data_IF_275740838717
#
_entry.id   IF_275740838717
#
_cell.length_a   1.000
_cell.length_b   1.000
_cell.length_c   1.000
_cell.angle_alpha   90.00
_cell.angle_beta   90.00
_cell.angle_gamma   90.00
#
_symmetry.space_group_name_H-M   'P 1'
#
loop_
_entity.id
_entity.type
_entity.pdbx_description
1 polymer ?
#
# COMPACT_ATOMS: atom_id res chain seq x y z
N UNK A 1 9.98 -14.46 7.90
CA UNK A 1 9.90 -14.10 9.07
C UNK A 1 9.43 -12.14 9.36
N UNK A 2 8.98 -12.79 10.92
CA UNK A 2 8.11 -10.78 11.46
C UNK A 2 9.03 -10.09 12.08
N UNK A 3 9.89 -9.15 11.32
CA UNK A 3 10.68 -8.23 12.27
C UNK A 3 10.47 -7.44 13.10
N UNK A 4 8.91 -7.19 13.16
CA UNK A 4 8.15 -6.19 13.91
C UNK A 4 8.11 -7.31 15.42
N UNK A 5 7.98 -8.84 15.13
CA UNK A 5 7.13 -9.46 16.85
C UNK A 5 9.12 -9.96 16.66
N UNK A 6 10.00 -9.69 16.31
CA UNK A 6 11.78 -9.50 17.19
C UNK A 6 12.06 -8.30 17.82
N UNK A 7 11.55 -7.45 17.02
CA UNK A 7 11.59 -5.77 17.30
C UNK A 7 10.96 -5.60 18.95
N UNK A 8 9.55 -6.26 18.41
CA UNK A 8 8.48 -5.92 19.98
C UNK A 8 7.21 -7.22 19.92
N UNK A 9 8.36 -8.07 20.69
CA UNK A 9 7.69 -9.80 21.05
C UNK A 9 5.87 -9.13 21.46
N UNK A 10 5.40 -8.63 22.05
CA UNK A 10 4.32 -8.58 22.73
C UNK A 10 3.32 -8.22 21.93
N UNK A 11 3.78 -7.56 20.33
CA UNK A 11 2.62 -7.17 19.58
C UNK A 11 2.77 -9.01 19.34
N UNK A 12 2.76 -10.07 19.66
CA UNK A 12 2.57 -11.10 18.58
C UNK A 12 1.01 -12.01 19.22
N UNK A 13 0.56 -10.63 20.43
CA UNK A 13 -0.01 -11.18 20.75
C UNK A 13 -1.68 -10.34 19.89
N UNK A 14 -1.27 -9.66 18.82
CA UNK A 14 -1.59 -8.92 17.85
C UNK A 14 -2.50 -10.02 16.45
N UNK A 15 -3.81 -10.17 16.32
CA UNK A 15 -4.08 -11.24 15.46
C UNK A 15 -3.66 -10.99 14.29
N UNK A 16 -3.24 -11.56 13.28
CA UNK A 16 -2.60 -11.66 12.07
C UNK A 16 -2.62 -12.66 10.93
N UNK A 17 -3.45 -12.12 10.08
CA UNK A 17 -4.02 -12.90 8.93
C UNK A 17 -2.61 -12.98 7.74
N UNK A 18 -1.83 -14.09 7.43
CA UNK A 18 -0.46 -14.41 6.68
C UNK A 18 -1.09 -14.18 5.35
N UNK A 19 -0.95 -13.19 5.09
CA UNK A 19 -0.95 -12.48 3.57
C UNK A 19 0.02 -12.58 2.99
N UNK A 20 1.42 -11.91 3.04
CA UNK A 20 2.39 -11.36 2.63
C UNK A 20 3.24 -12.49 2.41
N UNK A 21 4.08 -12.85 1.39
CA UNK A 21 5.33 -13.27 1.12
C UNK A 21 6.50 -12.48 1.83
N UNK A 22 7.61 -12.70 2.52
CA UNK A 22 8.17 -11.48 3.11
C UNK A 22 9.53 -12.32 3.07
N UNK A 23 10.71 -11.97 2.98
CA UNK A 23 10.74 -10.31 2.33
C UNK A 23 10.31 -9.95 1.01
N UNK A 24 9.81 -8.98 0.63
CA UNK A 24 9.73 -8.61 -0.51
C UNK A 24 11.12 -8.30 -1.34
N UNK A 25 11.32 -8.21 -2.96
CA UNK A 25 12.47 -8.12 -3.53
C UNK A 25 12.94 -6.74 -3.23
N UNK A 26 14.17 -6.91 -3.00
CA UNK A 26 14.87 -5.53 -3.84
C UNK A 26 15.78 -5.73 -5.04
N UNK A 27 15.63 -4.80 -5.98
CA UNK A 27 16.21 -5.01 -7.55
C UNK A 27 17.09 -3.37 -7.60
N UNK A 28 18.42 -3.14 -8.46
CA UNK A 28 18.56 -2.12 -8.80
C UNK A 28 18.32 -2.46 -10.60
N UNK A 29 17.68 -0.82 -10.83
CA UNK A 29 17.15 -0.40 -12.12
C UNK A 29 18.53 -0.18 -12.94
N UNK A 30 18.53 -0.76 -13.82
CA UNK A 30 19.81 0.26 -14.45
C UNK A 30 19.33 0.42 -16.07
N UNK A 31 19.96 0.96 -16.60
CA UNK A 31 19.34 1.62 -18.47
C UNK A 31 18.64 2.90 -18.19
N UNK A 32 18.82 3.33 -16.88
CA UNK A 32 17.81 4.90 -16.93
C UNK A 32 19.09 5.94 -16.64
N UNK A 33 18.78 6.77 -18.35
CA UNK A 33 19.95 7.85 -18.08
C UNK A 33 20.03 8.62 -17.21
N UNK A 34 21.06 9.11 -16.05
CA UNK A 34 21.09 9.89 -15.32
C UNK A 34 21.18 9.33 -13.95
N UNK A 35 20.22 8.32 -13.91
CA UNK A 35 19.59 7.31 -12.38
C UNK A 35 20.45 6.26 -12.08
N UNK A 36 21.78 6.37 -12.01
CA UNK A 36 22.47 5.46 -11.79
C UNK A 36 22.45 4.00 -10.19
N UNK A 37 22.47 5.15 -9.32
CA UNK A 37 22.02 4.34 -8.01
C UNK A 37 20.50 4.41 -7.71
N UNK A 38 19.32 4.15 -8.71
CA UNK A 38 18.15 3.95 -8.41
C UNK A 38 17.39 2.08 -8.33
N UNK A 39 16.83 2.02 -7.56
CA UNK A 39 16.46 0.87 -6.50
C UNK A 39 14.90 0.53 -6.54
N UNK A 40 14.75 -0.44 -6.53
CA UNK A 40 13.23 -0.57 -5.99
C UNK A 40 12.79 -1.40 -5.69
N UNK A 41 11.78 -1.59 -4.55
CA UNK A 41 11.43 -2.66 -3.16
C UNK A 41 9.82 -3.25 -4.22
N UNK A 42 10.22 -4.23 -4.39
CA UNK A 42 9.14 -5.27 -5.31
C UNK A 42 8.09 -5.58 -4.24
N UNK A 43 7.32 -4.58 -3.63
CA UNK A 43 5.99 -4.95 -2.78
C UNK A 43 4.86 -5.74 -3.63
N UNK A 44 4.63 -4.73 -5.01
CA UNK A 44 4.10 -5.88 -6.48
C UNK A 44 4.35 -7.31 -5.86
N UNK A 45 5.23 -8.04 -5.99
CA UNK A 45 5.30 -9.18 -5.67
C UNK A 45 5.45 -9.80 -3.91
N UNK A 46 4.85 -9.18 -3.02
CA UNK A 46 5.04 -9.34 -1.73
C UNK A 46 3.68 -10.19 -1.69
N UNK A 47 2.40 -11.01 -2.32
CA UNK A 47 1.52 -11.66 -2.03
C UNK A 47 1.04 -12.56 -3.91
N UNK A 48 0.87 -13.54 -2.99
CA UNK A 48 0.56 -14.33 -4.28
C UNK A 48 -0.89 -13.69 -5.21
N UNK A 49 -1.92 -13.08 -3.97
CA UNK A 49 -2.78 -12.04 -5.31
C UNK A 49 -3.19 -11.18 -4.27
N UNK A 50 -3.25 -10.05 -5.26
CA UNK A 50 -3.09 -8.67 -5.51
C UNK A 50 -2.56 -8.24 -4.58
N UNK A 51 -1.05 -8.36 -4.80
CA UNK A 51 0.23 -7.67 -3.76
C UNK A 51 0.34 -6.45 -3.80
N UNK A 52 1.22 -5.60 -2.83
CA UNK A 52 1.16 -4.48 -2.70
C UNK A 52 1.19 -3.94 -1.08
N UNK A 53 1.17 -2.61 -1.35
CA UNK A 53 1.00 -2.21 0.09
C UNK A 53 -0.25 -2.44 0.88
N UNK A 54 -1.30 -2.79 0.09
CA UNK A 54 -2.21 -2.92 1.00
C UNK A 54 -2.48 -4.66 1.59
N UNK A 55 -1.85 -5.08 1.08
CA UNK A 55 -1.97 -6.79 1.56
C UNK A 55 -0.98 -6.90 3.08
N UNK A 56 -0.02 -5.67 3.38
CA UNK A 56 0.69 -5.70 4.74
C UNK A 56 -0.08 -4.76 5.40
N UNK A 57 -1.09 -3.93 4.91
CA UNK A 57 -1.92 -3.24 5.73
C UNK A 57 -2.88 -4.10 6.44
N UNK A 58 -3.57 -5.19 5.45
CA UNK A 58 -4.93 -6.21 5.36
C UNK A 58 -3.96 -7.14 6.55
N UNK A 59 -3.23 -7.59 6.55
CA UNK A 59 -2.62 -8.66 7.46
C UNK A 59 -3.46 -8.41 8.97
N UNK A 60 -3.06 -6.97 9.70
CA UNK A 60 -3.58 -6.82 11.19
C UNK A 60 -4.85 -6.20 10.90
N UNK A 61 -5.37 -5.52 10.06
CA UNK A 61 -6.42 -5.43 9.30
C UNK A 61 -7.83 -6.54 9.36
N UNK A 62 -7.32 -7.87 8.70
CA UNK A 62 -8.18 -8.74 8.59
C UNK A 62 -7.93 -9.72 9.50
N UNK A 63 -6.51 -9.88 10.66
CA UNK A 63 -6.70 -11.08 11.71
C UNK A 63 -7.74 -11.71 12.58
N UNK A 64 -8.27 -10.83 13.04
CA UNK A 64 -9.68 -11.26 13.68
C UNK A 64 -11.04 -11.67 12.45
N UNK A 65 -10.99 -11.74 11.29
CA UNK A 65 -11.98 -11.82 10.52
C UNK A 65 -11.98 -12.83 10.35
N UNK A 66 -13.01 -13.86 10.52
CA UNK A 66 -13.45 -15.24 10.60
C UNK A 66 -14.07 -15.82 9.67
N UNK A 67 -14.38 -16.99 8.91
CA UNK A 67 -15.09 -17.74 7.64
C UNK A 67 -16.55 -17.05 8.24
N UNK A 68 -17.49 -16.93 7.26
CA UNK A 68 -18.44 -15.90 7.17
C UNK A 68 -19.15 -14.86 7.52
N UNK A 69 -18.30 -14.10 8.47
CA UNK A 69 -17.71 -12.53 8.58
C UNK A 69 -18.56 -11.91 7.20
N UNK A 70 -18.41 -10.47 7.89
CA UNK A 70 -19.11 -9.51 6.92
C UNK A 70 -17.64 -8.32 7.02
N UNK A 71 -17.04 -8.21 5.62
CA UNK A 71 -16.14 -7.12 6.24
C UNK A 71 -16.65 -5.62 5.37
N UNK A 72 -16.54 -4.54 5.90
CA UNK A 72 -17.09 -3.41 5.33
C UNK A 72 -15.87 -2.20 4.94
N UNK A 73 -16.19 -2.14 3.68
CA UNK A 73 -14.93 -1.24 3.50
C UNK A 73 -15.41 0.31 2.79
N UNK A 74 -14.60 0.91 2.29
CA UNK A 74 -14.94 2.12 1.14
C UNK A 74 -13.79 3.26 0.53
N UNK A 75 -13.99 3.03 -0.35
CA UNK A 75 -12.82 3.99 -1.51
C UNK A 75 -13.56 4.50 -2.84
N UNK A 76 -12.84 5.02 -3.60
CA UNK A 76 -13.25 5.60 -5.07
C UNK A 76 -13.53 4.52 -5.67
N UNK A 77 -14.43 4.02 -7.16
CA UNK A 77 -15.31 3.35 -7.60
C UNK A 77 -14.05 2.72 -8.41
N UNK A 78 -12.76 2.92 -8.93
CA UNK A 78 -11.38 2.35 -9.05
C UNK A 78 -10.42 1.88 -7.65
N UNK A 79 -11.11 2.12 -7.02
CA UNK A 79 -9.59 1.86 -5.91
C UNK A 79 -9.28 0.32 -5.66
N UNK A 80 -7.98 0.33 -6.16
CA UNK A 80 -7.13 -0.43 -5.22
C UNK A 80 -7.14 -1.54 -3.91
N UNK A 81 -7.35 -0.31 -3.24
CA UNK A 81 -7.68 -0.75 -1.56
C UNK A 81 -9.30 -1.79 -2.01
N UNK A 82 -10.05 -1.61 -2.32
CA UNK A 82 -11.42 -2.08 -2.16
C UNK A 82 -11.11 -3.30 -2.64
N UNK A 83 -10.89 -3.20 -4.11
CA UNK A 83 -10.02 -4.77 -4.85
C UNK A 83 -9.24 -5.67 -3.77
N UNK A 84 -8.69 -5.11 -3.03
CA UNK A 84 -7.40 -5.69 -2.32
C UNK A 84 -8.38 -6.67 -1.01
N UNK A 85 -9.31 -5.79 -0.56
CA UNK A 85 -9.73 -5.82 0.69
C UNK A 85 -10.92 -6.99 0.45
N UNK A 86 -11.71 -7.29 -0.79
CA UNK A 86 -12.29 -7.85 -1.50
C UNK A 86 -11.94 -9.50 -1.55
N UNK A 87 -10.93 -8.83 -2.46
CA UNK A 87 -9.83 -10.70 -3.04
C UNK A 87 -9.76 -11.13 -1.71
N UNK A 88 -8.74 -10.66 -0.35
CA UNK A 88 -7.83 -11.36 0.68
C UNK A 88 -9.19 -11.66 1.71
N UNK A 89 -10.46 -10.48 1.52
CA UNK A 89 -11.38 -10.97 2.95
C UNK A 89 -11.55 -12.50 1.71
N UNK A 90 -12.31 -12.76 0.52
CA UNK A 90 -12.53 -13.71 0.00
C UNK A 90 -11.81 -15.11 0.47
N UNK A 91 -10.48 -14.50 0.70
CA UNK A 91 -9.52 -16.02 0.83
C UNK A 91 -9.60 -16.16 2.08
N UNK A 92 -9.99 -15.56 3.77
CA UNK A 92 -10.20 -15.38 4.87
C UNK A 92 -12.02 -16.55 4.88
N UNK A 93 -12.94 -16.90 3.99
CA UNK A 93 -14.17 -17.55 3.79
C UNK A 93 -14.54 -15.62 4.39
N UNK A 94 -14.54 -14.82 4.28
CA UNK A 94 -15.29 -13.65 4.67
C UNK A 94 -16.10 -13.02 2.94
N UNK A 95 -17.65 -12.31 3.71
CA UNK A 95 -17.96 -11.61 2.84
C UNK A 95 -17.68 -10.50 2.58
N UNK A 96 -17.22 -9.44 1.75
CA UNK A 96 -17.01 -7.79 1.63
C UNK A 96 -18.17 -6.97 1.13
N UNK A 97 -19.19 -5.87 1.65
CA UNK A 97 -19.84 -4.81 1.51
C UNK A 97 -18.62 -3.85 1.12
N UNK A 98 -18.82 -3.19 -0.41
CA UNK A 98 -17.93 -2.12 -0.94
C UNK A 98 -18.37 -0.97 -1.11
N UNK A 99 -18.13 0.28 -0.42
CA UNK A 99 -19.28 1.48 -0.18
C UNK A 99 -17.87 2.27 -1.32
N UNK A 100 -18.50 2.44 -2.70
CA UNK A 100 -17.79 2.92 -3.57
C UNK A 100 -18.54 4.55 -4.11
N UNK A 101 -17.69 5.63 -4.46
CA UNK A 101 -17.86 6.60 -5.09
C UNK A 101 -17.47 7.08 -6.33
N UNK A 102 -17.92 8.03 -6.83
CA UNK A 102 -17.35 8.36 -8.02
C UNK A 102 -15.89 9.26 -8.03
N UNK A 103 -15.49 9.21 -9.00
CA UNK A 103 -14.03 10.18 -9.09
C UNK A 103 -13.62 10.43 -10.98
N UNK A 104 -12.65 11.21 -10.91
CA UNK A 104 -11.83 10.82 -11.74
C UNK A 104 -11.33 9.37 -12.05
N UNK A 105 -11.72 8.44 -13.54
CA UNK A 105 -11.43 7.41 -13.81
C UNK A 105 -9.99 7.60 -15.15
N UNK A 106 -9.41 6.23 -15.13
CA UNK A 106 -8.57 5.85 -16.58
C UNK A 106 -8.29 4.55 -16.46
N UNK A 107 -7.72 4.19 -17.29
CA UNK A 107 -7.87 2.82 -17.98
C UNK A 107 -7.19 1.73 -16.86
N UNK A 108 -6.67 1.98 -16.06
CA UNK A 108 -6.31 1.24 -14.78
C UNK A 108 -7.73 1.37 -13.82
N UNK A 109 -8.20 2.74 -13.54
CA UNK A 109 -9.11 2.94 -12.46
C UNK A 109 -10.43 1.81 -12.81
N UNK A 110 -10.91 2.12 -14.09
CA UNK A 110 -11.92 1.16 -15.04
C UNK A 110 -11.49 -0.30 -14.57
N UNK A 111 -10.46 -1.13 -15.18
CA UNK A 111 -10.21 -2.19 -14.93
C UNK A 111 -10.43 -2.81 -13.35
N UNK A 112 -9.16 -2.14 -12.83
CA UNK A 112 -9.67 -2.01 -11.30
C UNK A 112 -10.92 -2.02 -10.52
N UNK A 113 -12.26 -1.32 -11.03
CA UNK A 113 -13.52 -1.16 -11.16
C UNK A 113 -14.67 -2.47 -11.70
N UNK A 114 -13.79 -2.81 -12.62
CA UNK A 114 -14.53 -4.15 -13.14
C UNK A 114 -14.37 -5.17 -12.28
N UNK A 115 -12.97 -5.39 -12.22
CA UNK A 115 -12.31 -6.48 -11.36
C UNK A 115 -12.98 -6.57 -9.73
N UNK A 116 -13.55 -5.07 -9.43
CA UNK A 116 -14.12 -5.12 -8.16
C UNK A 116 -15.47 -5.59 -8.48
N UNK A 117 -16.41 -5.15 -9.35
CA UNK A 117 -17.83 -5.54 -9.43
C UNK A 117 -17.96 -7.41 -10.47
N UNK A 118 -16.98 -7.89 -10.75
CA UNK A 118 -16.42 -9.08 -11.09
C UNK A 118 -16.49 -10.21 -9.30
N UNK A 119 -15.71 -9.06 -8.64
CA UNK A 119 -15.12 -9.99 -6.95
C UNK A 119 -16.85 -9.91 -6.04
N UNK A 120 -17.50 -8.57 -6.00
CA UNK A 120 -18.65 -8.44 -5.11
C UNK A 120 -19.88 -8.51 -6.07
N UNK A 121 -19.97 -8.81 -7.21
CA UNK A 121 -21.30 -8.24 -7.79
C UNK A 121 -21.47 -6.74 -8.03
N UNK A 122 -22.40 -6.20 -8.80
CA UNK A 122 -22.50 -4.73 -9.13
C UNK A 122 -22.58 -4.11 -8.04
N UNK A 123 -22.08 -3.43 -7.44
CA UNK A 123 -21.66 -2.45 -5.91
C UNK A 123 -22.23 -1.28 -6.44
N UNK A 124 -22.73 -0.72 -5.79
CA UNK A 124 -23.76 0.58 -6.10
C UNK A 124 -22.34 1.90 -5.21
N UNK A 125 -22.70 2.57 -6.85
CA UNK A 125 -21.64 3.36 -6.42
C UNK A 125 -22.00 4.82 -6.33
N UNK A 126 -21.73 5.64 -4.92
CA UNK A 126 -22.35 6.75 -4.44
C UNK A 126 -21.94 8.25 -5.38
N UNK A 127 -22.40 8.96 -5.36
CA UNK A 127 -22.40 9.90 -6.29
C UNK A 127 -21.30 10.93 -5.85
N UNK A 128 -21.28 11.04 -4.37
CA UNK A 128 -20.09 11.49 -3.92
C UNK A 128 -19.17 10.68 -2.70
N UNK A 129 -18.45 11.50 -2.08
CA UNK A 129 -17.76 10.76 -1.34
C UNK A 129 -18.00 10.95 0.26
N UNK A 130 -19.15 12.37 0.23
CA UNK A 130 -19.96 12.44 1.50
C UNK A 130 -21.13 11.44 1.50
N UNK A 131 -21.77 11.06 0.83
CA UNK A 131 -22.79 10.22 0.34
C UNK A 131 -22.16 9.03 1.30
N UNK A 132 -21.10 8.35 -0.21
CA UNK A 132 -20.53 7.21 0.74
C UNK A 132 -19.87 6.47 1.76
N UNK A 133 -19.81 7.67 2.89
CA UNK A 133 -19.41 7.97 4.11
C UNK A 133 -20.46 8.06 5.33
N UNK A 134 -21.58 8.27 4.91
CA UNK A 134 -22.97 8.26 5.46
C UNK A 134 -23.54 6.76 5.65
N UNK A 135 -23.17 6.32 4.24
CA UNK A 135 -23.73 5.25 4.01
C UNK A 135 -23.01 3.95 4.81
N UNK A 136 -21.84 4.29 5.00
CA UNK A 136 -20.43 3.62 5.46
C UNK A 136 -20.84 3.51 7.18
N UNK A 137 -21.47 4.67 7.42
CA UNK A 137 -22.00 4.90 8.91
C UNK A 137 -23.23 4.42 9.09
N UNK A 138 -24.27 4.51 8.50
CA UNK A 138 -25.47 3.36 8.59
C UNK A 138 -25.44 2.23 8.48
N UNK A 139 -24.50 1.97 7.61
CA UNK A 139 -23.98 -0.12 8.05
C UNK A 139 -23.04 -0.54 9.01
N UNK A 140 -22.77 0.27 9.25
CA UNK A 140 -21.96 0.02 10.75
C UNK A 140 -22.80 0.10 11.69
N UNK A 141 -23.69 1.26 11.95
CA UNK A 141 -25.10 0.64 13.11
C UNK A 141 -25.68 -0.13 13.01
N UNK A 142 -25.94 -0.59 11.78
CA UNK A 142 -27.49 -1.68 11.45
C UNK A 142 -26.78 -2.69 11.37
N UNK A 143 -25.31 -2.96 10.72
CA UNK A 143 -24.90 -4.51 10.64
C UNK A 143 -23.73 -4.78 11.41
N UNK A 144 -23.64 -6.17 12.02
CA UNK A 144 -22.28 -6.12 12.56
C UNK A 144 -21.07 -6.92 11.47
N UNK A 145 -20.22 -5.76 11.58
CA UNK A 145 -19.29 -5.44 10.14
C UNK A 145 -17.67 -5.41 10.93
N UNK A 146 -17.12 -6.12 10.01
CA UNK A 146 -15.54 -5.62 10.36
C UNK A 146 -15.10 -4.32 9.80
N UNK A 147 -14.95 -3.17 10.29
CA UNK A 147 -14.88 -1.90 9.17
C UNK A 147 -13.59 -1.68 8.99
N UNK A 148 -13.38 -1.15 7.90
CA UNK A 148 -12.01 -1.13 6.97
C UNK A 148 -12.06 0.25 6.49
N UNK A 149 -11.38 1.18 7.37
CA UNK A 149 -11.67 2.65 6.71
C UNK A 149 -11.18 2.99 5.70
N UNK A 150 -10.93 3.94 4.67
CA UNK A 150 -10.16 4.16 3.23
C UNK A 150 -8.85 4.08 3.00
N UNK A 151 -8.59 3.00 2.36
CA UNK A 151 -7.15 3.03 2.08
C UNK A 151 -6.45 1.62 3.32
N UNK A 152 -6.95 1.73 4.41
CA UNK A 152 -6.77 0.63 5.75
C UNK A 152 -5.75 2.05 6.45
N UNK A 153 -5.80 3.14 6.91
CA UNK A 153 -4.81 3.91 6.93
C UNK A 153 -5.77 4.08 8.59
N UNK A 154 -4.90 3.20 9.49
CA UNK A 154 -5.38 3.65 10.74
C UNK A 154 -4.03 2.94 11.72
N UNK A 155 -3.82 3.04 12.83
CA UNK A 155 -2.52 2.69 13.76
C UNK A 155 -2.53 1.13 13.83
N UNK A 156 -3.35 0.37 13.42
CA UNK A 156 -3.23 -1.01 13.46
C UNK A 156 -2.82 -1.68 12.18
N UNK A 157 -3.76 -1.11 10.90
CA UNK A 157 -3.21 -0.97 9.97
C UNK A 157 -1.61 -0.72 9.39
N UNK A 158 -0.86 0.17 10.09
CA UNK A 158 0.21 0.56 9.67
C UNK A 158 1.37 0.12 10.19
N UNK A 159 1.00 -1.28 11.28
CA UNK A 159 2.08 -2.22 12.00
C UNK A 159 2.64 -2.65 10.61
N UNK A 160 1.89 -3.44 9.37
CA UNK A 160 2.11 -4.05 8.25
C UNK A 160 3.23 -3.09 7.64
N UNK A 161 3.30 -1.99 7.97
CA UNK A 161 4.27 -1.10 7.34
C UNK A 161 5.21 -1.05 8.14
N UNK A 162 5.28 -0.91 9.44
CA UNK A 162 6.61 -1.06 10.16
C UNK A 162 7.28 -2.02 9.75
N UNK A 163 6.88 -3.22 10.18
CA UNK A 163 7.21 -4.17 9.53
C UNK A 163 8.11 -4.01 8.38
N UNK A 164 7.38 -3.57 7.46
CA UNK A 164 8.09 -3.52 6.17
C UNK A 164 9.41 -2.60 6.26
N UNK A 165 9.64 -1.71 7.06
CA UNK A 165 10.55 -0.60 7.05
C UNK A 165 11.74 -1.14 7.92
N UNK A 166 11.54 -2.33 9.35
CA UNK A 166 12.44 -3.23 9.62
C UNK A 166 12.94 -4.37 8.31
N UNK A 167 12.22 -4.98 8.39
CA UNK A 167 12.22 -5.82 6.68
C UNK A 167 13.46 -5.16 5.50
N UNK A 168 12.90 -4.03 5.59
CA UNK A 168 14.35 -3.38 4.91
C UNK A 168 15.69 -2.88 5.39
N UNK A 169 15.60 -2.66 6.84
CA UNK A 169 16.49 -2.71 7.57
C UNK A 169 17.17 -3.71 7.63
N UNK A 170 16.82 -4.86 7.54
CA UNK A 170 17.66 -6.68 7.69
C UNK A 170 18.24 -6.41 6.25
N UNK A 171 17.35 -6.35 5.08
CA UNK A 171 17.75 -6.27 4.16
C UNK A 171 19.09 -5.53 3.77
N UNK A 172 18.94 -3.94 3.96
CA UNK A 172 20.23 -3.43 3.96
C UNK A 172 21.56 -3.82 4.74
N UNK A 173 21.34 -4.74 6.02
CA UNK A 173 22.30 -5.10 6.94
C UNK A 173 22.64 -6.64 5.93
N UNK A 174 22.12 -6.68 5.50
CA UNK A 174 22.12 -8.47 4.71
C UNK A 174 23.04 -7.60 3.32
N UNK A 175 23.02 -6.52 3.42
CA UNK A 175 24.28 -6.07 2.17
C UNK A 175 22.81 -6.23 0.65
N UNK A 176 22.03 -6.74 0.60
CA UNK A 176 20.94 -6.69 -0.77
C UNK A 176 20.71 -5.53 -1.58
N UNK A 177 21.15 -4.16 -0.70
CA UNK A 177 21.04 -3.07 -1.71
C UNK A 177 21.79 -2.38 -0.42
N UNK A 178 22.11 -1.22 -0.88
CA UNK A 178 23.09 0.15 -0.44
C UNK A 178 22.10 0.81 0.62
N UNK A 179 22.23 1.57 1.63
CA UNK A 179 21.66 2.34 2.06
C UNK A 179 21.15 3.54 1.88
N UNK A 180 20.08 3.55 1.52
CA UNK A 180 19.12 4.63 0.79
C UNK A 180 19.26 6.13 1.29
N UNK A 181 19.87 6.98 0.32
CA UNK A 181 19.29 8.46 1.03
C UNK A 181 17.98 8.93 1.09
N UNK A 182 17.41 8.26 0.41
CA UNK A 182 15.30 8.44 0.44
C UNK A 182 15.04 7.07 0.20
N UNK A 183 13.54 7.17 0.31
CA UNK A 183 12.57 6.42 0.16
C UNK A 183 11.49 6.66 -0.89
N UNK A 184 11.11 6.82 -2.05
CA UNK A 184 9.75 7.80 -2.65
C UNK A 184 8.38 6.54 -2.66
N UNK A 185 7.99 6.82 -2.69
CA UNK A 185 6.53 6.24 -2.75
C UNK A 185 4.95 6.96 -2.89
N UNK A 186 4.10 6.37 -3.20
CA UNK A 186 2.71 7.18 -3.52
C UNK A 186 2.18 7.57 -2.30
N UNK A 187 1.54 8.87 -1.76
CA UNK A 187 0.98 9.48 -0.93
C UNK A 187 -0.54 9.04 -1.54
N UNK A 188 -1.43 8.46 -1.08
CA UNK A 188 -2.51 8.64 -1.21
C UNK A 188 -3.10 8.64 0.57
N UNK A 189 -3.46 7.59 1.30
CA UNK A 189 -4.52 7.81 2.68
C UNK A 189 -3.68 7.93 4.38
N UNK A 190 -1.83 7.60 3.35
CA UNK A 190 -1.05 8.02 4.45
C UNK A 190 -0.22 6.83 5.18
N UNK A 191 -1.34 5.33 5.60
CA UNK A 191 -0.78 4.50 6.14
C UNK A 191 0.64 4.10 5.77
N UNK A 192 1.34 3.72 4.59
CA UNK A 192 2.19 3.45 4.18
C UNK A 192 3.49 4.17 4.61
N UNK A 193 3.61 5.50 4.15
CA UNK A 193 4.31 6.27 4.92
C UNK A 193 4.93 6.68 6.14
N UNK A 194 3.45 6.65 6.89
CA UNK A 194 3.53 6.61 8.88
C UNK A 194 4.51 5.15 9.05
N UNK A 195 3.71 4.30 8.60
CA UNK A 195 4.42 3.03 8.87
C UNK A 195 6.01 2.63 8.87
N UNK A 196 6.25 2.97 7.61
CA UNK A 196 7.12 2.29 7.26
C UNK A 196 8.53 3.85 7.73
N UNK A 197 8.22 4.92 7.94
CA UNK A 197 8.55 6.04 8.71
C UNK A 197 8.74 5.48 10.20
N UNK A 198 7.81 5.57 10.60
CA UNK A 198 7.97 4.43 12.15
C UNK A 198 9.11 3.26 12.22
N UNK A 199 8.96 2.21 11.69
CA UNK A 199 9.86 1.18 10.99
C UNK A 199 11.18 1.37 11.11
N UNK A 200 11.50 2.71 10.43
CA UNK A 200 12.92 2.60 9.93
C UNK A 200 13.55 3.57 11.16
N UNK A 201 12.32 4.26 11.54
CA UNK A 201 12.97 5.08 13.05
C UNK A 201 13.33 4.11 14.11
N UNK A 202 12.71 2.82 14.38
CA UNK A 202 12.45 1.67 14.98
C UNK A 202 14.04 1.16 14.97
N UNK A 203 14.42 0.91 13.22
CA UNK A 203 15.66 0.42 13.04
C UNK A 203 17.11 1.05 13.44
N UNK A 204 16.52 2.57 13.75
CA UNK A 204 17.97 3.84 14.01
C UNK A 204 18.42 4.20 12.08
N UNK A 205 17.43 3.91 11.51
CA UNK A 205 18.13 4.51 9.87
C UNK A 205 17.36 6.17 9.92
N UNK A 206 18.08 6.60 9.52
CA UNK A 206 17.64 7.97 8.99
C UNK A 206 17.66 8.43 7.74
N UNK A 207 16.78 7.85 6.82
CA UNK A 207 16.51 8.06 5.64
C UNK A 207 15.28 8.47 4.89
N UNK A 208 15.42 9.91 4.38
CA UNK A 208 14.07 11.04 3.73
C UNK A 208 13.00 9.90 3.61
N UNK A 209 11.83 9.72 3.37
CA UNK A 209 10.61 9.54 2.99
C UNK A 209 9.78 10.32 2.39
N UNK A 210 9.89 10.52 1.20
CA UNK A 210 9.13 11.15 -0.04
C UNK A 210 7.75 10.49 -0.04
N UNK A 211 7.09 11.27 -0.01
CA UNK A 211 5.52 11.01 -0.77
C UNK A 211 5.19 11.54 -1.76
N UNK A 212 5.15 10.87 -2.60
CA UNK A 212 4.47 11.39 -4.37
C UNK A 212 2.92 11.67 -4.37
N UNK A 213 2.77 12.69 -3.64
CA UNK A 213 1.02 13.35 -3.65
C UNK A 213 0.33 12.85 -4.65
N UNK A 214 -0.75 11.70 -4.60
CA UNK A 214 -1.76 11.40 -5.18
C UNK A 214 -3.39 11.36 -5.15
N UNK A 215 -3.18 11.83 -4.07
CA UNK A 215 -4.72 12.14 -3.66
C UNK A 215 -4.73 13.88 -2.90
N UNK A 216 -6.29 14.55 -2.39
CA UNK A 216 -6.59 15.42 -2.17
C UNK A 216 -5.54 15.91 -0.66
N UNK A 217 -4.99 16.58 -0.45
CA UNK A 217 -4.49 17.12 0.59
C UNK A 217 -5.12 16.78 2.26
N UNK A 218 -6.62 16.90 2.21
CA UNK A 218 -6.64 16.24 3.48
C UNK A 218 -6.47 15.16 3.99
N UNK A 219 -5.98 14.08 2.35
CA UNK A 219 -5.64 12.59 2.81
C UNK A 219 -3.83 12.26 2.55
N UNK A 220 -3.94 13.10 1.86
CA UNK A 220 -2.08 13.32 1.66
C UNK A 220 -1.75 14.40 2.20
N UNK A 221 -1.44 14.51 3.55
CA UNK A 221 -0.56 15.63 4.34
C UNK A 221 0.04 14.70 5.50
N UNK A 222 1.94 15.72 5.71
CA UNK A 222 2.34 15.64 6.68
C UNK A 222 1.80 15.21 7.97
N UNK A 223 1.27 16.30 8.28
CA UNK A 223 0.18 16.07 9.67
C UNK A 223 -0.80 14.65 9.97
N UNK A 224 -1.28 14.15 9.06
CA UNK A 224 -2.12 12.96 8.53
C UNK A 224 -1.00 11.73 8.99
N UNK A 225 -0.14 12.03 7.57
CA UNK A 225 1.39 10.79 8.26
C UNK A 225 1.95 10.82 9.83
N UNK A 226 2.07 11.77 10.22
CA UNK A 226 2.66 11.73 11.21
C UNK A 226 1.66 11.73 12.60
N UNK A 227 0.08 12.14 12.35
CA UNK A 227 -1.18 11.50 13.30
C UNK A 227 -1.26 9.94 13.17
N UNK A 228 -0.93 9.50 12.04
CA UNK A 228 -1.07 7.67 12.53
C UNK A 228 0.14 7.33 12.61
N UNK A 229 1.31 7.77 12.34
CA UNK A 229 2.53 7.19 12.92
C UNK A 229 2.38 7.32 14.49
N UNK A 230 1.96 8.32 15.35
CA UNK A 230 2.15 8.89 16.58
C UNK A 230 1.10 7.57 17.34
N UNK A 231 -0.20 7.22 16.58
CA UNK A 231 -1.15 6.78 16.81
C UNK A 231 -0.80 5.07 16.81
N UNK A 232 -0.15 4.59 16.02
CA UNK A 232 0.99 3.48 15.56
C UNK A 232 1.87 3.22 16.77
N UNK A 233 2.78 3.91 17.30
CA UNK A 233 3.91 4.38 18.27
C UNK A 233 2.85 4.00 19.76
N UNK A 234 1.83 4.75 19.87
CA UNK A 234 0.99 4.41 20.66
C UNK A 234 0.47 3.38 21.03
N UNK A 235 -0.42 2.67 20.13
CA UNK A 235 -0.78 1.39 20.43
C UNK A 235 0.40 0.25 20.25
N UNK A 236 1.85 0.35 19.83
CA UNK A 236 3.03 -0.54 19.90
C UNK A 236 3.10 -0.45 21.73
N UNK A 237 3.79 1.13 22.59
CA UNK A 237 3.75 1.39 23.76
C UNK A 237 2.21 0.64 24.42
N UNK A 238 1.39 0.61 24.54
CA UNK A 238 0.38 0.01 25.47
C UNK A 238 0.17 -1.22 25.32
N UNK A 239 0.88 -1.95 23.97
CA UNK A 239 0.60 -3.59 24.00
C UNK A 239 1.97 -4.39 24.71
N UNK A 240 3.14 -3.21 24.53
CA UNK A 240 4.77 -3.77 24.96
C UNK A 240 5.18 -3.28 26.08
N UNK A 241 4.40 -2.28 26.42
CA UNK A 241 5.38 -1.31 27.41
C UNK A 241 6.15 -0.54 26.61
N UNK A 242 7.04 -0.68 25.47
CA UNK A 242 8.50 0.21 24.81
C UNK A 242 7.84 1.24 24.45
N UNK A 243 8.10 2.75 24.50
CA UNK A 243 7.92 3.38 23.20
C UNK A 243 8.46 3.31 22.47
N UNK A 244 8.09 3.60 20.91
CA UNK A 244 8.93 3.64 19.72
C UNK A 244 9.77 5.24 19.34
N UNK A 245 10.86 4.80 19.11
CA UNK A 245 11.54 6.30 18.58
C UNK A 245 10.36 7.19 17.68
N UNK A 246 10.47 8.74 18.10
CA UNK A 246 10.14 9.60 17.06
C UNK A 246 10.51 9.89 15.57
N UNK A 247 9.73 9.78 14.79
CA UNK A 247 9.98 9.95 13.78
C UNK A 247 10.55 11.59 13.24
N UNK A 248 11.75 11.49 13.31
CA UNK A 248 12.22 13.36 12.64
C UNK A 248 11.43 13.68 11.71
N UNK A 249 10.94 14.66 12.19
CA UNK A 249 9.70 15.27 11.35
C UNK A 249 10.40 16.18 9.56
N UNK A 250 11.92 15.96 9.98
CA UNK A 250 12.57 16.73 8.79
C UNK A 250 12.80 15.36 7.51
N UNK A 251 12.94 14.48 8.17
CA UNK A 251 12.61 13.00 7.00
C UNK A 251 11.33 12.82 6.20
N UNK A 252 10.17 13.37 6.69
CA UNK A 252 8.67 13.55 5.88
C UNK A 252 8.95 14.34 4.71
N UNK A 253 8.90 14.07 3.27
CA UNK A 253 8.49 15.26 2.13
C UNK A 253 7.73 14.39 1.65
N UNK A 254 7.04 15.61 1.00
CA UNK A 254 5.81 15.45 0.13
C UNK A 254 6.25 16.22 -1.25
N UNK A 255 6.15 15.13 -2.11
CA UNK A 255 6.30 16.29 -3.60
C UNK A 255 4.98 16.15 -4.25
N UNK A 256 4.44 17.57 -4.12
CA UNK A 256 3.01 17.64 -4.03
C UNK A 256 2.85 18.02 -5.55
N UNK A 257 4.00 18.44 -6.51
CA UNK A 257 4.05 18.64 -7.90
C UNK A 257 2.98 17.36 -8.54
N UNK A 258 3.36 16.15 -8.05
CA UNK A 258 2.51 14.54 -8.75
C UNK A 258 1.12 14.57 -8.63
N UNK A 259 0.57 16.08 -7.95
CA UNK A 259 -1.02 15.18 -8.37
C UNK A 259 -1.84 14.90 -8.92
N UNK A 260 -1.23 16.27 -10.21
CA UNK A 260 -2.52 16.33 -11.38
C UNK A 260 -3.35 16.63 -10.95
N UNK A 261 -4.04 17.91 -10.02
CA UNK A 261 -5.24 18.53 -10.02
C UNK A 261 -6.33 17.29 -9.99
N UNK A 262 -5.90 16.29 -9.88
CA UNK A 262 -7.38 15.39 -8.99
C UNK A 262 -6.85 14.13 -9.04
N UNK A 263 -7.76 13.06 -8.16
CA UNK A 263 -7.43 11.60 -8.02
C UNK A 263 -7.19 11.17 -9.14
N UNK A 264 -6.84 9.88 -9.30
CA UNK A 264 -7.19 9.04 -10.85
C UNK A 264 -6.48 10.25 -12.11
N UNK A 265 -5.98 11.51 -11.89
CA UNK A 265 -5.88 11.90 -13.05
C UNK A 265 -4.19 11.54 -13.48
N UNK A 266 -4.00 11.27 -14.72
CA UNK A 266 -2.72 11.19 -15.34
C UNK A 266 -1.67 12.43 -14.98
N UNK A 267 0.00 12.32 -15.15
CA UNK A 267 0.52 13.42 -15.54
C UNK A 267 1.52 13.08 -16.48
N UNK A 268 2.11 13.77 -17.11
CA UNK A 268 2.97 13.64 -18.50
C UNK A 268 4.36 13.33 -17.95
N UNK A 269 5.16 13.44 -16.74
CA UNK A 269 6.12 13.10 -16.11
C UNK A 269 5.94 11.57 -15.65
N UNK A 270 4.99 11.43 -15.33
CA UNK A 270 4.63 10.27 -14.64
C UNK A 270 4.08 9.23 -16.02
N UNK A 271 3.61 9.47 -16.84
CA UNK A 271 3.64 9.04 -18.83
C UNK A 271 4.95 8.09 -19.16
N UNK A 272 5.38 9.24 -18.74
CA UNK A 272 6.92 9.28 -19.26
C UNK A 272 8.03 8.49 -18.85
N UNK A 273 8.12 8.55 -17.18
CA UNK A 273 8.38 7.65 -16.41
C UNK A 273 7.66 6.04 -16.69
N UNK A 274 6.95 6.37 -16.91
CA UNK A 274 6.59 4.61 -17.25
C UNK A 274 6.94 4.10 -18.20
N UNK A 275 6.68 4.70 -19.69
CA UNK A 275 7.37 4.45 -20.41
C UNK A 275 9.26 4.00 -20.38
N UNK A 276 9.64 5.30 -20.23
CA UNK A 276 11.13 4.70 -19.67
C UNK A 276 11.55 3.21 -18.82
N UNK A 277 10.69 2.98 -17.75
CA UNK A 277 10.73 1.71 -16.81
C UNK A 277 10.62 0.70 -17.90
N UNK A 278 9.25 0.97 -18.84
CA UNK A 278 9.11 -0.29 -19.71
C UNK A 278 9.71 -0.85 -20.69
N UNK A 279 10.63 0.15 -20.97
CA UNK A 279 11.77 -0.04 -22.41
C UNK A 279 12.86 -0.85 -21.64
N UNK A 280 13.28 -0.68 -20.48
CA UNK A 280 14.03 -1.36 -19.98
C UNK A 280 13.60 -2.73 -18.65
N UNK A 281 12.46 -3.01 -18.60
CA UNK A 281 12.17 -3.81 -17.85
C UNK A 281 10.46 -4.44 -18.21
N UNK A 282 10.44 -5.58 -17.16
CA UNK A 282 8.94 -5.89 -16.92
C UNK A 282 7.76 -5.53 -16.12
N UNK A 283 8.71 -4.32 -15.30
CA UNK A 283 7.71 -3.67 -14.23
C UNK A 283 6.54 -2.60 -14.97
N UNK A 284 5.46 -3.36 -14.27
CA UNK A 284 4.37 -2.35 -14.95
C UNK A 284 3.88 -1.46 -13.80
N UNK A 285 3.70 0.23 -14.31
CA UNK A 285 3.40 0.75 -13.26
C UNK A 285 2.07 1.42 -14.07
N UNK A 286 0.97 1.41 -13.10
CA UNK A 286 0.07 2.17 -12.82
C UNK A 286 -0.17 4.11 -12.52
N UNK A 287 -1.12 4.39 -13.77
CA UNK A 287 -0.66 6.13 -14.04
C UNK A 287 -1.37 6.90 -12.28
N UNK A 288 -2.13 6.00 -11.91
CA UNK A 288 -2.90 6.68 -10.74
C UNK A 288 -1.70 6.63 -9.41
N UNK A 289 -0.94 6.17 -9.15
CA UNK A 289 -0.25 5.87 -8.22
C UNK A 289 1.30 5.88 -8.18
N UNK A 290 2.09 4.89 -8.77
CA UNK A 290 3.11 4.11 -8.99
C UNK A 290 4.13 4.66 -10.15
N UNK A 291 3.42 5.12 -11.27
CA UNK A 291 3.78 5.87 -12.56
C UNK A 291 4.68 7.41 -11.77
N UNK A 292 3.33 8.31 -11.34
CA UNK A 292 3.87 9.66 -10.26
C UNK A 292 4.79 9.43 -9.07
N UNK A 293 4.77 8.20 -8.29
CA UNK A 293 5.60 7.92 -7.35
C UNK A 293 7.31 7.87 -8.15
N UNK A 294 7.22 6.54 -9.24
CA UNK A 294 8.31 6.39 -10.23
C UNK A 294 8.88 7.86 -10.68
N UNK A 295 8.19 8.71 -11.63
CA UNK A 295 8.75 10.08 -11.90
C UNK A 295 9.10 10.70 -10.60
N UNK A 296 8.44 10.88 -9.41
CA UNK A 296 9.44 11.46 -8.03
C UNK A 296 10.89 10.92 -8.14
N UNK A 297 10.96 9.42 -8.23
CA UNK A 297 11.92 8.77 -7.73
C UNK A 297 13.07 9.22 -8.39
N UNK A 298 12.64 9.14 -9.89
CA UNK A 298 13.59 9.60 -11.18
C UNK A 298 14.16 11.30 -10.93
N UNK A 299 13.34 12.13 -10.40
CA UNK A 299 14.23 13.72 -10.29
C UNK A 299 15.22 13.21 -8.73
N UNK A 300 14.71 12.54 -8.08
CA UNK A 300 15.76 12.55 -7.06
C UNK A 300 16.61 11.82 -7.36
N UNK A 301 16.82 10.81 -7.79
CA UNK A 301 18.15 9.98 -8.60
C UNK A 301 18.62 10.58 -9.25
N UNK A 302 18.28 11.82 -10.54
CA UNK A 302 18.91 12.30 -11.53
C UNK A 302 19.73 13.37 -10.84
N UNK A 303 19.23 13.82 -9.27
CA UNK A 303 20.03 15.32 -8.90
C UNK A 303 21.26 14.50 -8.06
N UNK A 304 21.34 13.21 -8.09
CA UNK A 304 22.79 12.76 -7.23
C UNK A 304 22.48 13.15 -6.05
N UNK A 305 21.52 12.82 -5.12
CA UNK A 305 21.61 12.92 -3.67
C UNK A 305 22.05 11.58 -2.94
N UNK A 306 22.66 10.15 -3.70
CA UNK A 306 22.63 9.04 -3.26
C UNK A 306 21.24 8.33 -4.14
N UNK A 307 22.16 7.20 -2.77
CA UNK A 307 20.92 6.11 -3.45
C UNK A 307 19.60 6.22 -3.54
N UNK A 308 18.63 6.15 -4.79
CA UNK A 308 17.01 6.39 -4.13
C UNK A 308 16.15 4.91 -4.44
N UNK A 309 15.29 4.58 -3.66
CA UNK A 309 14.56 3.93 -3.23
C UNK A 309 13.44 3.89 -4.12
N UNK A 310 12.93 3.63 -4.83
CA UNK A 310 11.38 3.17 -5.23
C UNK A 310 11.01 2.41 -4.94
N UNK A 311 9.31 2.68 -4.13
CA UNK A 311 8.74 1.78 -3.74
C UNK A 311 7.54 1.65 -4.17
N UNK A 312 7.64 -0.02 -4.82
CA UNK A 312 6.71 0.10 -5.80
C UNK A 312 5.04 -0.89 -4.60
N UNK A 313 4.07 -0.38 -4.59
CA UNK A 313 3.46 -0.71 -4.00
C UNK A 313 1.76 -1.18 -4.09
N UNK A 314 1.57 -1.00 -5.66
CA UNK A 314 0.71 -2.13 -6.40
C UNK A 314 0.95 -2.99 -7.36
N UNK A 315 0.59 -4.17 -7.60
CA UNK A 315 0.58 -5.53 -8.82
C UNK A 315 -0.14 -4.59 -9.77
N UNK A 316 0.12 -4.22 -10.63
CA UNK A 316 -0.52 -3.52 -11.86
C UNK A 316 -0.71 -5.08 -12.73
N UNK A 317 0.05 -6.25 -12.58
CA UNK A 317 -0.03 -7.64 -13.17
C UNK A 317 -1.70 -8.39 -13.15
N UNK A 318 -2.24 -7.96 -12.42
CA UNK A 318 -3.82 -8.04 -12.24
C UNK A 318 -4.79 -7.36 -12.70
N UNK A 319 -4.16 -6.73 -13.51
CA UNK A 319 -5.76 -5.37 -14.43
C UNK A 319 -4.88 -6.60 -15.58
N UNK A 320 -3.82 -7.02 -16.29
CA UNK A 320 -3.22 -7.84 -17.89
C UNK A 320 -3.76 -9.28 -17.62
N UNK A 321 -3.69 -9.76 -16.35
CA UNK A 321 -4.19 -11.04 -16.68
C UNK A 321 -5.61 -11.65 -16.14
N UNK A 322 -6.60 -10.85 -16.33
CA UNK A 322 -7.82 -11.21 -16.02
C UNK A 322 -8.71 -11.92 -16.73
N UNK A 323 -7.70 -12.26 -18.56
CA UNK A 323 -8.49 -12.75 -19.14
C UNK A 323 -8.17 -14.40 -19.65
N UNK A 324 -6.80 -14.74 -18.95
CA UNK A 324 -6.66 -15.65 -18.63
C UNK A 324 -6.86 -17.29 -18.15
N UNK A 325 -7.70 -16.60 -17.03
CA UNK A 325 -7.69 -17.35 -16.03
C UNK A 325 -9.13 -18.11 -15.32
N UNK A 326 -10.11 -17.58 -16.12
CA UNK A 326 -11.11 -18.50 -15.89
C UNK A 326 -11.42 -20.12 -16.48
N UNK A 327 -10.12 -20.82 -16.48
CA UNK A 327 -10.15 -22.06 -16.82
C UNK A 327 -8.80 -22.25 -15.86
N UNK A 328 -8.62 -22.81 -14.28
CA UNK A 328 -8.16 -24.25 -13.59
C UNK A 328 -8.14 -23.47 -12.43
N UNK A 329 -9.17 -23.69 -11.93
CA UNK A 329 -8.70 -24.00 -9.97
C UNK A 329 -10.19 -25.23 -9.81
N UNK A 330 -9.91 -26.15 -10.09
CA UNK A 330 -10.64 -27.51 -9.46
C UNK A 330 -9.54 -27.83 -8.67
N UNK A 331 -9.06 -27.66 -7.37
CA UNK A 331 -8.36 -28.35 -6.26
C UNK A 331 -8.89 -29.30 -5.81
N UNK A 332 -8.82 -30.68 -6.98
CA UNK A 332 -9.18 -32.10 -6.48
C UNK A 332 -8.26 -32.31 -4.78
N UNK A 333 -8.90 -32.29 -3.89
CA UNK A 333 -8.59 -32.59 -2.57
C UNK A 333 -8.30 -34.15 -2.45
N UNK A 334 -6.75 -34.13 -1.89
CA UNK A 334 -6.19 -35.60 -1.84
C UNK A 334 -7.03 -36.02 -0.38
N UNK A 335 -7.93 -37.32 -0.75
CA UNK A 335 -8.30 -38.05 0.18
C UNK A 335 -7.02 -38.80 0.86
N UNK A 336 -7.55 -39.14 2.39
CA UNK A 336 -7.23 -39.60 3.52
C UNK A 336 -6.74 -38.21 4.64
#
# INVERSE_FOLDING_TARGET
>A
MIHLYERFSGLREIARAPLCLMPSPVEQITGIPGAADLWVKRDDLNATLCGGNKARTLEFLLGNVEPGDTVLTLGGAGSTHVLATALHARRLGAKTIAVRWRHDMNTVADAVSERIDEELGNTRISRTAVGALLRSGYLRLTRKVHFIPIGGATPLGALGHVNAGLELAAQIRAGDLPLPRQIVLPLGSGGTMAGLALGLACAGLDIRVIGARVAPRVFSSRTRVLRIARGTARLIAEITGETPPRIRAGNLEIAHQMYGGAYGRPIAAGTEAASELADISDIHLDATYSAKAFAAALEYARAREGPTLFWLTFDARWLTNSRSTSTQATVTAPDM
#
